data_IF_265342669597
#
_entry.id   IF_265342669597
#
_cell.length_a   1.000
_cell.length_b   1.000
_cell.length_c   1.000
_cell.angle_alpha   90.00
_cell.angle_beta   90.00
_cell.angle_gamma   90.00
#
_symmetry.space_group_name_H-M   'P 1'
#
loop_
_entity.id
_entity.type
_entity.pdbx_description
1 polymer ?
#
# COMPACT_ATOMS: atom_id res chain seq x y z
N UNK A 1 7.72 15.98 6.57
CA UNK A 1 8.32 14.49 6.93
C UNK A 1 8.94 14.60 6.05
N UNK A 2 10.53 13.40 6.41
CA UNK A 2 11.30 13.44 5.96
C UNK A 2 12.00 12.15 4.63
N UNK A 3 12.46 12.17 3.30
CA UNK A 3 11.91 10.92 2.96
C UNK A 3 13.33 10.64 2.21
N UNK A 4 13.66 9.37 2.26
CA UNK A 4 15.28 9.09 2.10
C UNK A 4 15.15 9.02 0.41
N UNK A 5 16.34 8.93 -0.47
CA UNK A 5 16.39 8.34 -1.51
C UNK A 5 15.84 6.76 -1.84
N UNK A 6 16.22 6.54 -0.95
CA UNK A 6 15.60 5.16 -1.02
C UNK A 6 13.78 4.74 -1.07
N UNK A 7 13.20 5.59 -0.18
CA UNK A 7 12.09 6.05 0.12
C UNK A 7 11.00 6.21 -1.38
N UNK A 8 12.26 7.04 -1.95
CA UNK A 8 11.47 8.04 -3.59
C UNK A 8 11.56 6.70 -4.40
N UNK A 9 12.76 5.66 -4.05
CA UNK A 9 13.15 4.83 -5.17
C UNK A 9 11.47 3.64 -5.15
N UNK A 10 11.31 2.85 -3.65
CA UNK A 10 10.61 2.06 -3.54
C UNK A 10 9.47 2.57 -3.70
N UNK A 11 8.79 4.25 -3.32
CA UNK A 11 7.63 4.94 -3.82
C UNK A 11 7.44 4.73 -5.26
N UNK A 12 8.28 5.11 -5.55
CA UNK A 12 8.54 4.65 -7.62
C UNK A 12 8.06 3.26 -8.23
N UNK A 13 8.56 2.61 -7.78
CA UNK A 13 8.42 1.04 -7.99
C UNK A 13 6.51 0.49 -7.86
N UNK A 14 6.30 0.96 -6.59
CA UNK A 14 4.82 1.30 -6.35
C UNK A 14 4.32 1.47 -6.77
N UNK A 15 4.57 2.96 -7.38
CA UNK A 15 3.66 3.66 -8.46
C UNK A 15 3.83 3.02 -10.15
N UNK A 16 5.28 2.50 -10.41
CA UNK A 16 4.75 1.84 -11.54
C UNK A 16 3.67 0.45 -11.69
N UNK A 17 3.86 -0.34 -10.75
CA UNK A 17 2.31 -1.02 -10.18
C UNK A 17 0.87 -0.33 -10.52
N UNK A 18 0.85 0.91 -10.15
CA UNK A 18 -0.60 1.43 -10.11
C UNK A 18 -0.60 1.85 -11.44
N UNK A 19 0.49 2.27 -11.95
CA UNK A 19 -0.07 2.39 -13.86
C UNK A 19 -0.12 0.99 -13.93
N UNK A 20 0.23 -0.04 -14.27
CA UNK A 20 -0.23 -1.17 -14.72
C UNK A 20 -2.09 -1.92 -14.37
N UNK A 21 -2.06 -1.55 -12.90
CA UNK A 21 -3.75 -1.14 -13.18
C UNK A 21 -4.00 -0.09 -13.21
N UNK A 22 -4.23 0.75 -13.86
CA UNK A 22 -4.93 2.02 -14.41
C UNK A 22 -4.84 1.31 -16.35
N UNK A 23 -4.12 0.61 -16.84
CA UNK A 23 -3.71 -0.07 -18.18
C UNK A 23 -4.34 -1.06 -17.91
N UNK A 24 -4.70 -2.07 -16.72
CA UNK A 24 -5.60 -3.15 -16.94
C UNK A 24 -7.14 -2.94 -16.48
N UNK A 25 -7.44 -1.56 -16.54
CA UNK A 25 -8.64 -1.04 -16.05
C UNK A 25 -9.30 -1.08 -14.87
N UNK A 26 -8.26 -1.28 -14.09
CA UNK A 26 -8.47 -1.24 -12.19
C UNK A 26 -8.33 -0.09 -11.50
N UNK A 27 -8.83 0.24 -10.63
CA UNK A 27 -8.42 1.33 -9.76
C UNK A 27 -6.70 1.53 -9.63
N UNK A 28 -6.13 2.29 -9.54
CA UNK A 28 -4.44 2.76 -9.56
C UNK A 28 -3.92 2.48 -8.03
N UNK A 29 -3.73 1.85 -8.15
CA UNK A 29 -2.72 1.38 -6.66
C UNK A 29 -1.83 0.29 -6.64
N UNK A 30 -0.13 0.61 -6.29
CA UNK A 30 0.21 -0.18 -6.56
C UNK A 30 1.02 -0.29 -4.79
N UNK A 31 1.57 -1.46 -4.46
CA UNK A 31 2.40 -1.47 -3.10
C UNK A 31 3.26 -2.50 -3.54
N UNK A 32 5.03 -2.24 -2.50
CA UNK A 32 6.14 -2.89 -2.73
C UNK A 32 6.07 -3.33 -0.69
N UNK A 33 7.01 -4.46 -0.61
CA UNK A 33 7.40 -4.82 0.35
C UNK A 33 8.66 -4.86 0.67
N UNK A 34 9.74 -4.07 1.47
CA UNK A 34 10.81 -4.03 1.21
C UNK A 34 11.28 -4.29 2.57
N UNK A 35 12.93 -4.69 2.72
CA UNK A 35 13.19 -5.65 3.73
C UNK A 35 14.72 -5.63 3.25
N UNK A 36 15.55 -5.15 4.42
CA UNK A 36 16.97 -4.74 3.87
C UNK A 36 17.59 -4.15 2.44
N UNK A 37 16.32 -3.14 2.35
CA UNK A 37 16.87 -2.42 1.02
C UNK A 37 16.29 -3.39 -0.01
N UNK A 38 15.71 -4.36 0.06
CA UNK A 38 15.16 -4.81 -1.03
C UNK A 38 13.75 -5.39 -1.37
N UNK A 39 13.29 -5.01 -2.41
CA UNK A 39 11.62 -5.09 -2.68
C UNK A 39 11.56 -6.69 -2.30
N UNK A 40 11.16 -7.56 -1.71
CA UNK A 40 10.82 -8.41 -1.59
C UNK A 40 9.17 -9.43 -1.81
N UNK A 41 8.64 -8.42 -2.27
CA UNK A 41 6.76 -8.31 -2.34
C UNK A 41 6.87 -7.18 -3.05
N UNK A 42 5.56 -7.62 -4.17
CA UNK A 42 5.17 -6.59 -5.12
C UNK A 42 3.45 -7.04 -5.08
N UNK A 43 2.71 -5.58 -5.28
CA UNK A 43 1.20 -6.16 -6.11
C UNK A 43 0.75 -4.87 -6.36
N UNK A 44 -0.47 -4.66 -7.36
CA UNK A 44 -1.28 -4.32 -7.85
C UNK A 44 -2.69 -4.15 -7.26
N UNK A 45 -3.41 -3.36 -7.80
CA UNK A 45 -4.75 -3.81 -7.39
C UNK A 45 -5.51 -4.70 -8.69
N UNK A 46 -6.10 -5.43 -8.16
CA UNK A 46 -6.39 -7.23 -9.32
C UNK A 46 -8.04 -7.12 -8.53
N UNK A 47 -8.81 -6.39 -8.06
CA UNK A 47 -10.45 -6.85 -7.87
C UNK A 47 -11.11 -7.51 -8.55
N UNK A 48 -11.03 -6.48 -10.03
CA UNK A 48 -11.73 -7.23 -11.54
C UNK A 48 -11.14 -8.55 -11.67
N UNK A 49 -9.48 -8.71 -11.84
CA UNK A 49 -9.47 -9.54 -12.61
C UNK A 49 -9.42 -11.04 -11.76
N UNK A 50 -9.60 -11.00 -10.64
CA UNK A 50 -9.27 -11.66 -9.80
C UNK A 50 -10.90 -12.57 -9.23
N UNK A 51 -11.77 -11.31 -9.61
CA UNK A 51 -13.22 -11.64 -8.79
C UNK A 51 -13.20 -11.87 -7.64
N UNK A 52 -12.22 -11.07 -6.77
CA UNK A 52 -11.99 -10.79 -5.33
C UNK A 52 -11.81 -9.38 -4.52
N UNK A 53 -12.71 -9.33 -3.82
CA UNK A 53 -12.49 -8.00 -3.06
C UNK A 53 -11.22 -7.48 -2.30
N UNK A 54 -10.60 -8.39 -1.73
CA UNK A 54 -9.56 -8.70 -0.79
C UNK A 54 -8.51 -8.19 -1.58
N UNK A 55 -8.23 -8.80 -3.47
CA UNK A 55 -7.12 -8.56 -3.89
C UNK A 55 -6.68 -6.90 -4.50
N UNK A 56 -6.33 -6.40 -3.18
CA UNK A 56 -6.09 -4.38 -3.16
C UNK A 56 -4.48 -4.90 -3.32
N UNK A 57 -3.93 -3.76 -3.87
CA UNK A 57 -2.37 -3.74 -3.83
C UNK A 57 -1.74 -4.28 -2.67
N UNK A 58 -2.23 -3.79 -1.39
CA UNK A 58 -1.28 -3.97 -0.07
C UNK A 58 -1.88 -5.53 -0.03
N UNK A 59 -2.75 -6.59 -0.45
CA UNK A 59 -2.84 -7.32 0.21
C UNK A 59 -1.80 -8.59 -0.98
N UNK A 60 -1.99 -8.28 -1.92
CA UNK A 60 -1.24 -8.84 -3.01
C UNK A 60 0.18 -8.91 -2.90
N UNK A 61 0.83 -7.49 -2.52
CA UNK A 61 2.51 -7.68 -1.87
C UNK A 61 2.35 -8.61 -1.05
N UNK A 62 1.62 -8.20 0.42
CA UNK A 62 1.91 -9.33 1.80
C UNK A 62 2.05 -10.52 1.36
N UNK A 63 1.04 -10.80 0.75
CA UNK A 63 1.28 -12.52 -0.12
C UNK A 63 2.14 -12.97 -1.03
N UNK A 64 2.67 -11.68 -1.46
CA UNK A 64 4.37 -11.98 -2.38
C UNK A 64 5.13 -12.13 -1.70
N UNK A 65 5.38 -11.41 -0.57
CA UNK A 65 6.17 -10.99 0.35
C UNK A 65 6.20 -12.59 1.23
N UNK A 66 5.06 -12.78 1.68
CA UNK A 66 5.14 -13.61 2.76
C UNK A 66 5.57 -15.08 2.32
N UNK A 67 5.36 -15.04 0.93
CA UNK A 67 5.93 -16.37 0.01
C UNK A 67 7.07 -16.61 0.14
N UNK A 68 7.87 -15.30 -0.58
CA UNK A 68 9.27 -14.70 -0.79
C UNK A 68 10.14 -15.05 0.70
N UNK A 69 9.86 -15.60 1.95
CA UNK A 69 9.93 -15.20 3.21
C UNK A 69 9.71 -16.62 3.69
N UNK A 70 8.90 -17.19 2.44
CA UNK A 70 8.06 -18.42 3.48
C UNK A 70 7.69 -18.32 5.18
N UNK A 71 7.21 -16.97 5.49
CA UNK A 71 6.30 -16.76 6.72
C UNK A 71 5.44 -15.70 6.75
N UNK A 72 4.30 -15.84 7.32
CA UNK A 72 3.05 -14.78 7.45
C UNK A 72 3.65 -13.52 7.58
N UNK A 73 4.32 -13.62 9.20
CA UNK A 73 5.30 -12.59 9.79
C UNK A 73 6.26 -11.91 8.90
N UNK A 74 6.20 -10.80 8.90
CA UNK A 74 7.15 -9.65 7.66
C UNK A 74 7.74 -8.66 9.23
N UNK A 75 8.52 -9.66 9.92
CA UNK A 75 9.33 -8.71 10.85
C UNK A 75 10.32 -7.93 10.01
N UNK A 76 10.53 -6.66 10.47
CA UNK A 76 11.22 -5.67 9.87
C UNK A 76 11.60 -5.50 8.76
N UNK A 77 9.83 -5.64 8.55
CA UNK A 77 9.67 -4.89 6.78
C UNK A 77 8.87 -3.83 6.62
N UNK A 78 8.98 -3.16 5.49
CA UNK A 78 8.14 -1.56 5.26
C UNK A 78 7.37 -2.27 3.96
N UNK A 79 5.76 -1.08 3.87
CA UNK A 79 5.23 -1.39 2.57
C UNK A 79 4.93 -0.08 2.30
N UNK A 80 5.56 0.49 0.75
CA UNK A 80 5.27 1.39 0.34
C UNK A 80 4.10 1.29 -0.52
N UNK A 81 3.09 2.07 -0.51
CA UNK A 81 1.45 2.02 -1.59
C UNK A 81 1.32 3.44 -1.58
N UNK A 82 0.65 3.30 -3.07
CA UNK A 82 0.21 4.83 -3.85
C UNK A 82 -0.84 5.37 -2.75
N UNK A 83 -2.02 4.62 -2.13
CA UNK A 83 -3.14 5.29 -1.61
C UNK A 83 -3.03 4.99 -0.17
N UNK A 84 -3.27 5.51 0.51
CA UNK A 84 -3.52 5.06 2.01
C UNK A 84 -4.49 3.97 1.91
N UNK A 85 -3.67 3.01 2.59
CA UNK A 85 -4.99 1.66 2.78
C UNK A 85 -6.22 1.95 3.86
N UNK A 86 -7.19 1.18 3.44
CA UNK A 86 -8.74 0.63 4.02
C UNK A 86 -8.21 -0.04 5.32
N UNK A 87 -9.97 -0.48 6.30
CA UNK A 87 -9.55 -0.96 6.87
C UNK A 87 -9.06 -2.18 7.10
N UNK A 88 -9.65 -3.24 6.04
CA UNK A 88 -9.12 -4.38 5.65
C UNK A 88 -7.53 -4.43 5.34
N UNK A 89 -6.76 -3.80 4.32
CA UNK A 89 -5.41 -3.54 4.32
C UNK A 89 -4.49 -2.98 5.38
N UNK A 90 -5.19 -2.55 6.26
CA UNK A 90 -4.30 -1.41 7.56
C UNK A 90 -4.68 -2.98 8.54
N UNK A 91 -5.36 -3.80 8.72
CA UNK A 91 -5.33 -4.41 9.75
C UNK A 91 -4.22 -6.24 9.54
N UNK A 92 -4.60 -5.87 8.37
CA UNK A 92 -3.53 -6.89 7.32
C UNK A 92 -1.95 -6.47 7.82
N UNK A 93 -1.70 -5.49 7.18
CA UNK A 93 -0.07 -4.85 7.94
C UNK A 93 0.34 -5.03 9.09
N UNK A 94 -1.26 -4.82 9.76
CA UNK A 94 -0.49 -4.99 11.47
C UNK A 94 -0.28 -6.55 11.98
N UNK A 95 -1.26 -7.24 11.36
CA UNK A 95 -1.47 -9.12 11.07
C UNK A 95 -0.02 -9.15 11.10
N UNK A 96 0.36 -8.73 9.97
CA UNK A 96 1.80 -9.35 9.30
C UNK A 96 2.69 -8.78 10.01
N UNK A 97 2.92 -8.11 11.07
CA UNK A 97 3.97 -7.66 12.00
C UNK A 97 4.98 -6.60 11.12
N UNK A 98 4.72 -5.73 10.20
CA UNK A 98 5.07 -4.88 9.76
C UNK A 98 6.03 -3.43 10.51
N UNK A 99 7.30 -3.19 10.00
CA UNK A 99 8.13 -2.17 10.99
C UNK A 99 7.00 -0.62 10.81
N UNK A 100 6.48 -0.52 9.14
CA UNK A 100 6.79 0.83 8.57
C UNK A 100 5.66 0.53 7.68
N UNK A 101 4.77 1.61 7.54
CA UNK A 101 3.90 1.97 6.33
C UNK A 101 4.10 3.19 5.47
N UNK A 102 4.46 3.44 4.67
CA UNK A 102 4.94 4.91 3.59
C UNK A 102 3.69 4.89 2.54
N UNK A 103 2.67 5.51 2.57
CA UNK A 103 1.70 5.78 1.19
C UNK A 103 2.08 7.22 0.87
N UNK A 104 1.30 7.58 -0.70
CA UNK A 104 1.32 8.55 -1.31
C UNK A 104 0.33 9.51 -0.40
N UNK A 105 -0.50 9.32 -1.10
CA UNK A 105 -2.03 9.86 -1.32
C UNK A 105 -3.05 9.67 -0.18
N UNK A 106 -3.55 10.62 0.59
CA UNK A 106 -4.89 10.03 1.36
C UNK A 106 -5.74 9.69 0.70
N UNK A 107 -6.67 8.91 0.99
CA UNK A 107 -8.06 8.40 0.52
C UNK A 107 -9.18 9.09 1.58
N UNK A 108 -9.85 9.93 0.96
CA UNK A 108 -10.67 10.94 2.06
C UNK A 108 -11.98 10.09 2.49
N UNK A 109 -12.77 8.90 1.87
CA UNK A 109 -13.97 8.04 1.65
C UNK A 109 -13.38 6.62 2.58
N UNK A 110 -11.89 6.16 2.54
CA UNK A 110 -11.95 4.65 3.18
C UNK A 110 -10.54 4.58 3.89
N UNK A 111 -9.83 5.49 3.96
CA UNK A 111 -8.33 5.89 4.36
C UNK A 111 -8.94 5.54 5.58
N UNK A 112 -7.97 4.26 6.14
CA UNK A 112 -7.73 3.87 7.62
C UNK A 112 -6.84 4.60 8.34
N UNK A 113 -5.86 5.25 7.99
CA UNK A 113 -4.61 5.52 8.51
C UNK A 113 -4.63 6.80 9.31
N UNK A 114 -5.62 7.62 8.07
CA UNK A 114 -5.44 9.20 8.90
C UNK A 114 -6.72 9.82 8.52
N UNK A 115 -7.45 9.74 7.47
CA UNK A 115 -8.83 9.76 6.66
C UNK A 115 -9.87 10.21 7.43
N UNK A 116 -10.18 8.65 7.23
CA UNK A 116 -11.94 8.49 7.81
C UNK A 116 -11.33 7.96 9.69
N UNK A 117 -10.57 7.43 9.94
CA UNK A 117 -9.97 7.40 11.09
C UNK A 117 -8.55 6.77 11.56
N UNK A 118 -8.04 6.51 12.85
CA UNK A 118 -6.74 6.30 12.82
C UNK A 118 -6.48 5.33 13.23
N UNK A 119 -6.54 4.34 12.65
CA UNK A 119 -6.46 2.53 12.69
C UNK A 119 -5.12 2.14 13.63
N UNK A 120 -4.07 2.71 13.39
CA UNK A 120 -2.93 2.46 13.97
C UNK A 120 -2.87 2.79 15.32
N UNK A 121 -3.41 3.82 15.60
CA UNK A 121 -3.01 4.39 17.08
C UNK A 121 -3.91 3.96 18.04
N UNK A 122 -4.71 2.56 17.36
CA UNK A 122 -5.93 2.28 18.71
C UNK A 122 -4.52 1.25 19.17
N UNK A 123 -4.77 1.34 20.89
CA UNK A 123 -4.03 1.17 21.92
C UNK A 123 -4.08 -0.25 22.02
N UNK A 124 -5.72 -0.73 21.98
CA UNK A 124 -5.65 -2.55 21.96
C UNK A 124 -5.04 -3.31 20.68
N UNK A 125 -4.04 -3.17 19.85
CA UNK A 125 -3.76 -3.76 18.91
C UNK A 125 -2.14 -4.06 19.56
N UNK A 126 -2.11 -5.65 19.23
CA UNK A 126 -0.96 -6.55 20.11
C UNK A 126 0.47 -6.40 19.29
N UNK A 127 0.21 -5.18 18.09
CA UNK A 127 1.51 -4.79 17.35
C UNK A 127 1.62 -3.53 16.75
N UNK A 128 2.41 -2.76 17.20
CA UNK A 128 2.71 -1.31 16.73
C UNK A 128 3.32 -0.90 15.30
N UNK A 129 2.22 -0.28 14.29
CA UNK A 129 3.09 0.02 13.45
C UNK A 129 2.86 1.59 12.68
N UNK A 130 4.56 1.65 12.57
CA UNK A 130 4.53 3.64 12.30
C UNK A 130 4.61 4.07 11.07
N UNK A 131 3.99 5.13 10.45
CA UNK A 131 3.84 5.12 9.29
C UNK A 131 3.98 6.93 8.83
N UNK A 132 4.54 6.98 7.44
CA UNK A 132 4.27 8.56 7.06
C UNK A 132 3.50 8.40 4.96
N UNK A 133 3.54 9.53 4.88
CA UNK A 133 2.75 9.85 4.32
C UNK A 133 3.71 11.09 3.19
N UNK A 134 2.80 11.54 1.91
CA UNK A 134 2.80 12.43 1.47
C UNK A 134 3.48 12.13 -0.15
N UNK A 135 4.52 11.16 0.18
CA UNK A 135 5.78 11.28 -0.60
C UNK A 135 4.73 10.97 -1.94
N UNK A 136 5.09 11.69 -3.52
CA UNK A 136 4.59 11.23 -4.48
C UNK A 136 3.05 11.33 -4.47
N UNK A 137 2.99 12.33 -3.39
CA UNK A 137 0.87 12.36 -3.06
C UNK A 137 0.23 12.93 -4.70
N UNK A 138 0.97 13.93 -4.72
CA UNK A 138 0.16 14.57 -5.96
C UNK A 138 0.32 13.60 -7.73
N UNK A 139 1.19 12.79 -7.55
CA UNK A 139 1.19 11.96 -8.83
C UNK A 139 0.55 10.62 -8.50
N UNK A 140 0.17 10.30 -7.88
CA UNK A 140 -0.91 9.14 -7.19
C UNK A 140 -1.96 10.20 -7.29
N UNK A 141 -2.61 10.94 -6.95
CA UNK A 141 -3.95 11.82 -6.38
C UNK A 141 -4.40 11.87 -7.83
N UNK A 142 -3.42 12.36 -8.84
CA UNK A 142 -4.14 12.39 -10.45
C UNK A 142 -3.77 11.37 -10.93
N UNK A 143 -3.39 10.69 -11.46
CA UNK A 143 -3.40 9.24 -11.20
C UNK A 143 -5.02 8.49 -11.36
N UNK A 144 -5.67 8.54 -9.69
CA UNK A 144 -6.84 8.26 -9.44
C UNK A 144 -7.85 9.00 -9.99
N UNK A 145 -7.64 10.34 -9.87
CA UNK A 145 -8.69 11.52 -10.45
C UNK A 145 -8.89 10.96 -12.44
N UNK A 146 -7.98 10.65 -13.07
CA UNK A 146 -7.73 10.18 -14.24
C UNK A 146 -8.57 9.66 -14.66
N UNK A 147 -8.49 7.64 -13.70
CA UNK A 147 -8.96 6.50 -13.93
C UNK A 147 -10.65 7.24 -13.96
N UNK A 148 -10.86 7.60 -12.72
CA UNK A 148 -12.38 7.76 -12.41
C UNK A 148 -12.87 9.34 -13.19
N UNK A 149 -12.26 9.57 -14.15
CA UNK A 149 -12.32 10.54 -15.21
C UNK A 149 -13.03 9.84 -16.37
N UNK A 150 -12.09 8.67 -16.79
CA UNK A 150 -12.61 7.84 -17.62
C UNK A 150 -13.75 6.99 -17.70
N UNK A 151 -14.10 6.58 -16.38
CA UNK A 151 -15.00 5.70 -15.62
C UNK A 151 -16.53 6.29 -15.42
N UNK A 152 -16.41 7.79 -16.33
CA UNK A 152 -17.62 8.85 -16.20
C UNK A 152 -18.58 8.50 -17.53
#
# INVERSE_FOLDING_TARGET
MHFSDQDRFFMESAMELAKESFLKDEVPVGAVVVKENKIIGSGRNTVIADNDVSSHAEINALRSASKELNNFRLNGCSIYVTLEPCHMCAKAIVDARLDMLVFAAKEPKTGSICSIDNFLENKALNHSVKYKFGLSEDISANLLKDFFKQKR
#
